data_IF_375653526864
#
_entry.id   IF_375653526864
#
_cell.length_a   1.000
_cell.length_b   1.000
_cell.length_c   1.000
_cell.angle_alpha   90.00
_cell.angle_beta   90.00
_cell.angle_gamma   90.00
#
_symmetry.space_group_name_H-M   'P 1'
#
loop_
_entity.id
_entity.type
_entity.pdbx_description
1 polymer ?
#
# COMPACT_ATOMS: atom_id res chain seq x y z
N UNK A 1 -36.66 -15.96 20.40
CA UNK A 1 -35.25 -14.83 20.45
C UNK A 1 -34.87 -15.14 17.99
N UNK A 2 -35.37 -14.39 17.42
CA UNK A 2 -34.26 -14.39 15.91
C UNK A 2 -33.00 -13.75 15.94
N UNK A 3 -32.24 -15.23 15.29
CA UNK A 3 -31.03 -14.79 15.53
C UNK A 3 -30.70 -13.37 14.76
N UNK A 4 -29.57 -12.64 14.39
CA UNK A 4 -29.56 -11.24 13.90
C UNK A 4 -28.88 -11.65 12.92
N UNK A 5 -28.61 -10.69 12.00
CA UNK A 5 -28.01 -11.04 11.02
C UNK A 5 -26.26 -10.82 11.31
N UNK A 6 -26.18 -10.02 12.09
CA UNK A 6 -24.44 -9.98 13.08
C UNK A 6 -24.29 -11.16 14.02
N UNK A 7 -25.41 -11.55 14.58
CA UNK A 7 -25.21 -13.33 14.52
C UNK A 7 -24.66 -14.31 14.00
N UNK A 8 -25.35 -14.91 12.97
CA UNK A 8 -25.34 -15.19 11.70
C UNK A 8 -23.27 -14.92 10.92
N UNK A 9 -23.12 -13.95 10.71
CA UNK A 9 -21.69 -13.70 10.74
C UNK A 9 -20.91 -13.94 11.28
N UNK A 10 -20.57 -13.39 12.83
CA UNK A 10 -20.40 -13.88 14.19
C UNK A 10 -20.06 -15.63 13.84
N UNK A 11 -20.93 -16.12 13.99
CA UNK A 11 -21.32 -17.83 13.97
C UNK A 11 -20.09 -18.13 12.39
N UNK A 12 -20.59 -17.68 11.68
CA UNK A 12 -19.47 -18.49 10.48
C UNK A 12 -18.90 -18.13 10.53
N UNK A 13 -18.17 -17.04 10.95
CA UNK A 13 -16.40 -15.94 10.90
C UNK A 13 -15.75 -17.27 12.14
N UNK A 14 -16.32 -17.78 13.34
CA UNK A 14 -16.14 -18.61 13.94
C UNK A 14 -15.61 -20.27 13.94
N UNK A 15 -16.95 -20.73 12.89
CA UNK A 15 -16.42 -21.43 11.82
C UNK A 15 -15.21 -21.57 10.84
N UNK A 16 -15.31 -20.59 10.86
CA UNK A 16 -14.04 -20.56 9.78
C UNK A 16 -12.74 -20.49 10.38
N UNK A 17 -12.32 -19.86 11.38
CA UNK A 17 -11.25 -19.92 12.40
C UNK A 17 -10.84 -21.52 12.65
N UNK A 18 -12.40 -22.22 13.18
CA UNK A 18 -11.84 -23.48 14.07
C UNK A 18 -11.30 -24.66 12.92
N UNK A 19 -12.06 -24.25 11.14
CA UNK A 19 -11.40 -24.89 10.31
C UNK A 19 -10.06 -24.94 9.93
N UNK A 20 -9.57 -23.70 9.67
CA UNK A 20 -8.48 -23.63 9.76
C UNK A 20 -7.24 -23.90 10.70
N UNK A 21 -7.68 -23.93 12.38
CA UNK A 21 -6.94 -24.07 13.57
C UNK A 21 -6.90 -25.76 13.02
N UNK A 22 -7.83 -26.15 12.90
CA UNK A 22 -8.19 -28.06 12.70
C UNK A 22 -7.30 -28.51 11.48
N UNK A 23 -6.93 -27.45 10.81
CA UNK A 23 -6.17 -27.71 9.04
C UNK A 23 -4.56 -27.94 9.63
N UNK A 24 -4.66 -26.78 10.62
CA UNK A 24 -2.78 -26.86 11.68
C UNK A 24 -2.80 -27.85 11.80
N UNK A 25 -3.81 -28.45 12.65
CA UNK A 25 -3.40 -29.68 13.61
C UNK A 25 -3.32 -31.49 13.01
N UNK A 26 -3.67 -31.45 11.78
CA UNK A 26 -3.72 -32.97 11.21
C UNK A 26 -2.49 -33.72 11.81
N UNK A 27 -2.65 -34.49 12.24
CA UNK A 27 -1.26 -35.50 12.43
C UNK A 27 -0.90 -35.83 11.06
N UNK A 28 0.15 -36.21 11.37
CA UNK A 28 0.94 -36.61 9.82
C UNK A 28 0.63 -38.30 10.53
N UNK A 29 0.33 -38.77 9.39
CA UNK A 29 0.42 -40.38 9.33
C UNK A 29 1.45 -40.91 9.14
N UNK A 30 2.14 -41.60 10.29
CA UNK A 30 2.81 -42.69 10.47
C UNK A 30 2.52 -43.85 11.34
N UNK A 31 2.10 -44.75 11.02
CA UNK A 31 1.46 -45.93 11.67
C UNK A 31 3.26 -46.57 11.83
N UNK A 32 3.48 -47.18 13.18
CA UNK A 32 4.14 -48.34 13.28
C UNK A 32 2.62 -49.40 13.91
N UNK A 33 2.49 -50.19 13.35
CA UNK A 33 2.12 -51.62 13.97
C UNK A 33 3.15 -52.29 14.78
N UNK A 34 2.69 -52.62 16.21
CA UNK A 34 3.54 -53.61 17.22
C UNK A 34 2.67 -54.64 17.30
N UNK A 35 3.20 -56.06 16.82
CA UNK A 35 3.34 -56.90 17.60
C UNK A 35 4.01 -58.38 17.21
N UNK A 36 4.59 -59.20 17.90
CA UNK A 36 5.63 -60.32 17.47
C UNK A 36 4.98 -61.37 16.63
N UNK A 37 5.33 -62.55 16.27
CA UNK A 37 5.93 -63.72 16.52
C UNK A 37 6.51 -64.77 15.19
N UNK A 38 7.29 -65.27 15.79
CA UNK A 38 7.38 -66.76 14.64
C UNK A 38 8.83 -66.49 13.45
N UNK A 39 10.01 -66.76 13.58
CA UNK A 39 11.02 -67.70 13.62
C UNK A 39 10.77 -67.96 11.91
N UNK A 40 11.84 -68.17 11.22
CA UNK A 40 12.83 -69.29 10.89
C UNK A 40 13.78 -68.17 10.02
N UNK A 41 15.07 -68.65 10.38
CA UNK A 41 15.87 -69.46 9.14
C UNK A 41 16.30 -68.15 7.91
N UNK A 42 17.66 -67.90 8.11
CA UNK A 42 18.75 -67.87 6.80
C UNK A 42 19.36 -66.79 6.67
N UNK A 43 20.53 -66.58 7.21
CA UNK A 43 22.09 -66.17 5.98
C UNK A 43 21.95 -64.86 6.08
N UNK A 44 23.11 -64.22 6.26
CA UNK A 44 23.99 -64.45 6.93
C UNK A 44 24.63 -63.14 7.82
N UNK A 45 25.06 -63.68 8.76
CA UNK A 45 26.11 -62.50 10.17
C UNK A 45 27.56 -62.53 9.69
N UNK A 46 28.00 -61.36 9.47
CA UNK A 46 28.86 -60.39 9.74
C UNK A 46 30.68 -61.21 9.67
N UNK A 47 31.45 -60.74 10.36
CA UNK A 47 32.13 -59.39 10.92
C UNK A 47 33.66 -58.41 10.36
N UNK A 48 33.70 -57.36 10.64
CA UNK A 48 35.14 -56.93 11.04
C UNK A 48 35.97 -56.77 10.67
N UNK A 49 36.70 -55.38 10.48
CA UNK A 49 38.13 -54.76 10.14
C UNK A 49 38.05 -53.84 9.22
N UNK A 50 38.33 -52.67 8.99
CA UNK A 50 39.46 -51.83 10.00
C UNK A 50 39.80 -50.48 10.59
N UNK A 51 39.84 -50.23 11.36
CA UNK A 51 39.97 -48.54 11.54
C UNK A 51 40.64 -47.97 10.36
N UNK A 52 40.02 -45.90 10.40
CA UNK A 52 41.13 -45.42 10.22
C UNK A 52 40.27 -44.05 11.32
N UNK A 53 40.91 -43.16 11.99
CA UNK A 53 40.27 -42.05 12.53
C UNK A 53 40.06 -40.57 11.61
N UNK A 54 39.81 -40.09 11.34
CA UNK A 54 39.53 -38.58 10.97
C UNK A 54 38.45 -37.65 10.25
N UNK A 55 37.27 -37.29 10.58
CA UNK A 55 36.51 -36.13 10.02
C UNK A 55 36.24 -35.78 8.64
N UNK A 56 35.24 -35.87 8.47
CA UNK A 56 34.31 -34.83 8.29
C UNK A 56 32.75 -34.85 7.88
N UNK A 57 32.20 -35.53 8.70
CA UNK A 57 30.57 -34.95 8.56
C UNK A 57 30.39 -33.62 7.49
N UNK A 58 29.78 -34.18 6.34
CA UNK A 58 29.08 -33.36 5.33
C UNK A 58 27.36 -33.31 5.61
N UNK A 59 27.11 -31.72 6.46
CA UNK A 59 26.02 -31.95 6.45
C UNK A 59 25.65 -30.89 5.68
N UNK A 60 24.63 -31.63 4.87
CA UNK A 60 24.05 -31.30 3.16
C UNK A 60 23.27 -30.06 4.25
N UNK A 61 23.49 -28.52 4.67
CA UNK A 61 22.88 -27.48 4.53
C UNK A 61 22.26 -27.06 3.22
N UNK A 62 20.74 -27.70 2.92
CA UNK A 62 20.17 -26.86 1.98
C UNK A 62 19.99 -25.69 2.10
N UNK A 63 20.38 -24.36 2.17
CA UNK A 63 19.80 -22.95 2.72
C UNK A 63 18.52 -22.82 1.75
N UNK A 64 17.38 -22.96 2.23
CA UNK A 64 16.33 -22.40 1.59
C UNK A 64 16.24 -21.16 2.57
N UNK A 65 16.68 -19.82 2.39
CA UNK A 65 16.48 -18.39 2.69
C UNK A 65 15.57 -17.64 1.45
N UNK A 66 14.37 -17.97 1.33
CA UNK A 66 13.52 -16.90 0.73
C UNK A 66 12.35 -16.55 0.93
N UNK A 67 12.68 -15.54 2.12
CA UNK A 67 11.23 -14.25 2.13
C UNK A 67 10.12 -15.24 2.68
N UNK A 68 9.44 -15.00 3.63
CA UNK A 68 8.23 -14.19 4.24
C UNK A 68 8.87 -13.74 5.32
N UNK A 69 8.82 -12.16 5.61
CA UNK A 69 9.08 -10.99 6.57
C UNK A 69 7.54 -10.78 6.40
N UNK A 70 6.67 -11.73 6.87
CA UNK A 70 5.17 -11.44 7.26
C UNK A 70 5.32 -10.57 8.16
N UNK A 71 5.98 -9.16 8.60
CA UNK A 71 5.90 -8.10 9.14
C UNK A 71 4.34 -7.80 9.53
N UNK A 72 4.04 -8.66 10.95
CA UNK A 72 3.01 -8.70 11.71
C UNK A 72 3.36 -7.35 12.56
N UNK A 73 2.67 -6.35 11.49
CA UNK A 73 2.87 -4.71 12.37
C UNK A 73 1.45 -5.01 13.47
N UNK A 74 1.68 -5.31 14.88
CA UNK A 74 0.74 -5.36 15.65
C UNK A 74 -0.06 -3.68 16.03
N UNK A 75 -1.01 -3.81 16.01
CA UNK A 75 -2.78 -3.48 15.76
C UNK A 75 -2.32 -1.49 15.73
N UNK A 76 -1.98 -0.68 14.64
CA UNK A 76 -2.14 0.30 14.38
C UNK A 76 -3.69 0.87 14.73
N UNK A 77 -3.87 2.16 15.65
CA UNK A 77 -5.50 2.41 16.06
C UNK A 77 -6.32 2.24 14.80
N UNK A 78 -7.34 1.79 15.22
CA UNK A 78 -8.76 1.84 14.13
C UNK A 78 -9.62 3.14 13.73
N UNK A 79 -7.87 3.62 13.23
CA UNK A 79 -8.84 5.15 12.37
C UNK A 79 -8.53 4.40 11.11
N UNK A 80 -9.45 4.31 10.08
CA UNK A 80 -9.81 4.04 8.96
C UNK A 80 -8.79 4.93 7.77
N UNK A 81 -7.57 4.17 7.13
CA UNK A 81 -6.79 4.84 6.64
C UNK A 81 -7.81 5.94 5.60
N UNK A 82 -7.14 7.26 4.99
CA UNK A 82 -7.49 7.55 4.47
C UNK A 82 -7.94 7.20 2.90
N UNK A 83 -6.81 5.96 2.94
CA UNK A 83 -6.03 5.21 1.62
C UNK A 83 -5.83 4.09 1.97
N UNK A 84 -5.78 3.35 0.78
CA UNK A 84 -5.51 1.90 0.52
C UNK A 84 -3.83 2.03 -0.16
N UNK A 85 -2.95 1.20 -0.20
CA UNK A 85 -1.76 1.18 -1.12
C UNK A 85 -1.52 -0.67 -1.26
N UNK A 86 -1.56 -0.75 -2.61
CA UNK A 86 -1.94 -2.59 -2.65
C UNK A 86 -0.51 -2.60 -3.82
N UNK A 87 0.27 -3.40 -3.74
CA UNK A 87 0.97 -3.71 -5.16
C UNK A 87 0.30 -4.66 -6.00
N UNK A 88 0.84 -4.41 -7.40
CA UNK A 88 -0.01 -5.02 -8.23
C UNK A 88 0.69 -6.29 -8.69
N UNK A 89 1.89 -6.30 -9.00
CA UNK A 89 2.63 -7.48 -9.01
C UNK A 89 4.15 -6.97 -10.34
N UNK A 90 3.38 -6.34 -11.08
CA UNK A 90 4.12 -6.11 -11.74
C UNK A 90 5.41 -4.56 -11.50
N UNK A 91 5.73 -4.84 -10.58
CA UNK A 91 6.06 -3.23 -9.50
C UNK A 91 5.79 -1.77 -9.53
N UNK A 92 4.25 -1.99 -9.75
CA UNK A 92 3.31 -1.36 -9.39
C UNK A 92 2.52 -1.25 -8.50
N UNK A 93 2.02 0.07 -8.08
CA UNK A 93 1.61 -0.06 -6.39
C UNK A 93 0.01 0.41 -7.04
N UNK A 94 -1.31 0.34 -6.79
CA UNK A 94 -2.35 1.24 -6.61
C UNK A 94 -2.56 1.47 -5.36
N UNK A 95 -2.92 2.85 -5.49
CA UNK A 95 -3.50 3.60 -4.10
C UNK A 95 -5.13 3.98 -4.62
N UNK A 96 -5.50 3.70 -3.63
CA UNK A 96 -7.18 3.57 -3.76
C UNK A 96 -7.58 4.42 -2.41
N UNK A 97 -8.39 5.74 -2.38
CA UNK A 97 -8.83 6.63 -1.66
C UNK A 97 -10.00 6.90 -1.26
N UNK A 98 -9.99 6.15 -0.11
CA UNK A 98 -11.75 6.41 0.68
C UNK A 98 -12.01 7.85 1.31
N UNK A 99 -10.87 8.72 1.56
CA UNK A 99 -11.37 9.80 1.66
C UNK A 99 -10.27 11.09 1.51
N UNK A 100 -11.15 12.00 0.54
CA UNK A 100 -10.35 12.71 -0.20
C UNK A 100 -9.53 13.75 0.50
N UNK A 101 -9.89 13.68 1.82
CA UNK A 101 -9.24 14.86 2.88
C UNK A 101 -8.33 14.41 3.58
N UNK A 102 -7.27 13.56 3.10
CA UNK A 102 -5.96 13.57 3.21
C UNK A 102 -5.10 14.56 3.80
N UNK A 103 -5.16 15.05 5.24
CA UNK A 103 -4.40 15.98 5.86
C UNK A 103 -2.78 15.92 6.04
N UNK A 104 -2.01 16.47 5.63
CA UNK A 104 -0.42 16.67 5.53
C UNK A 104 -0.19 15.86 6.31
N UNK A 105 -0.30 15.79 7.75
CA UNK A 105 0.48 14.44 8.28
C UNK A 105 0.29 13.46 7.74
N UNK A 106 -0.98 12.77 7.07
CA UNK A 106 -1.32 11.59 6.53
C UNK A 106 -0.73 11.17 4.92
N UNK A 107 -0.09 12.69 4.55
CA UNK A 107 0.44 12.55 3.07
C UNK A 107 1.97 11.79 3.42
N UNK A 108 2.43 12.65 4.57
CA UNK A 108 3.78 12.28 4.48
C UNK A 108 3.83 10.67 5.11
N UNK A 109 3.02 10.26 5.97
CA UNK A 109 2.77 9.24 6.02
C UNK A 109 3.15 7.99 4.83
N UNK A 110 1.92 8.88 3.62
CA UNK A 110 2.02 7.90 2.55
C UNK A 110 2.92 7.61 1.74
N UNK A 111 3.93 9.20 1.77
CA UNK A 111 5.20 9.72 1.60
C UNK A 111 6.32 8.26 1.47
N UNK A 112 6.38 8.35 3.33
CA UNK A 112 6.80 7.18 3.53
C UNK A 112 6.84 5.59 3.33
N UNK A 113 5.43 5.82 2.61
CA UNK A 113 5.11 4.26 2.82
C UNK A 113 5.37 4.08 0.85
N UNK A 114 5.32 4.76 0.22
CA UNK A 114 5.30 4.57 -1.51
C UNK A 114 6.57 4.66 -1.59
N UNK A 115 7.95 5.45 -1.18
CA UNK A 115 9.34 5.29 -1.36
C UNK A 115 9.83 4.21 -1.68
N UNK A 116 9.66 2.77 -0.87
CA UNK A 116 10.53 1.72 -1.25
C UNK A 116 9.95 1.75 -3.04
N UNK A 117 8.78 1.92 -3.70
CA UNK A 117 8.77 1.50 -4.69
C UNK A 117 9.01 2.80 -5.99
N UNK A 118 9.72 3.20 -5.51
CA UNK A 118 10.43 4.70 -6.53
C UNK A 118 9.63 5.21 -6.69
N UNK A 119 8.53 5.83 -5.68
CA UNK A 119 7.33 6.56 -6.12
C UNK A 119 7.84 8.04 -5.14
N UNK A 120 8.44 9.33 -6.12
CA UNK A 120 8.35 10.36 -5.35
C UNK A 120 6.83 10.84 -4.71
N UNK A 121 6.95 11.38 -3.65
CA UNK A 121 5.62 12.23 -3.08
C UNK A 121 6.10 13.54 -2.48
N UNK A 122 5.63 14.58 -3.91
CA UNK A 122 5.60 15.84 -3.45
C UNK A 122 4.55 16.81 -2.51
N UNK A 123 4.65 17.50 -1.52
CA UNK A 123 3.90 18.46 -0.51
C UNK A 123 3.82 19.49 -0.55
N UNK A 124 3.25 20.63 -1.41
CA UNK A 124 3.37 21.84 -1.11
C UNK A 124 1.81 22.38 -0.26
N UNK A 125 2.30 23.28 0.13
CA UNK A 125 1.81 24.18 1.34
C UNK A 125 1.79 25.69 0.86
N UNK A 126 0.72 25.98 0.12
CA UNK A 126 0.27 27.28 -0.42
C UNK A 126 -0.32 28.04 0.27
N UNK A 127 -0.40 29.53 0.35
CA UNK A 127 -1.11 30.61 0.96
C UNK A 127 -2.28 30.32 -0.16
N UNK A 128 -3.89 30.83 0.24
CA UNK A 128 -5.11 30.88 -0.31
C UNK A 128 -5.30 31.73 -1.73
N UNK A 129 -5.40 31.10 -2.42
CA UNK A 129 -5.59 32.16 -3.88
C UNK A 129 -4.45 31.70 -4.61
N UNK A 130 -3.25 30.70 -4.54
CA UNK A 130 -2.39 30.16 -5.17
C UNK A 130 -2.36 29.12 -5.45
N UNK A 131 -1.80 28.50 -6.23
CA UNK A 131 -1.56 27.32 -7.59
C UNK A 131 -0.26 27.05 -7.59
N UNK A 132 0.11 25.91 -8.14
CA UNK A 132 1.20 25.69 -8.72
C UNK A 132 0.96 25.94 -10.00
N UNK A 133 2.42 26.75 -10.90
CA UNK A 133 1.72 27.12 -12.00
C UNK A 133 1.37 25.31 -13.36
N UNK A 134 1.89 24.43 -12.94
CA UNK A 134 1.81 23.17 -13.37
C UNK A 134 0.40 22.52 -13.21
N UNK A 135 -0.50 23.58 -12.48
CA UNK A 135 -1.96 22.51 -12.49
C UNK A 135 -2.70 23.42 -13.02
N UNK A 136 -2.49 24.25 -14.02
CA UNK A 136 -3.20 24.70 -14.85
C UNK A 136 -4.76 24.97 -14.85
N UNK A 137 -5.26 25.83 -13.40
CA UNK A 137 -6.16 25.93 -12.97
C UNK A 137 -6.96 27.28 -13.56
N UNK A 138 -8.28 27.14 -14.38
CA UNK A 138 -8.87 28.35 -14.13
C UNK A 138 -10.04 28.70 -12.98
N UNK A 139 -10.17 29.43 -12.79
CA UNK A 139 -11.24 30.01 -11.68
C UNK A 139 -12.76 29.55 -12.41
N UNK A 140 -13.17 29.23 -11.13
CA UNK A 140 -14.70 28.70 -11.75
C UNK A 140 -15.69 30.38 -11.97
N UNK A 141 -16.81 30.63 -13.19
CA UNK A 141 -17.22 31.50 -13.81
C UNK A 141 -18.49 31.56 -13.64
N UNK A 142 -19.14 32.77 -13.09
CA UNK A 142 -21.08 32.60 -13.35
C UNK A 142 -21.16 32.55 -14.95
N UNK A 143 -22.31 32.91 -15.00
CA UNK A 143 -23.22 32.68 -16.25
C UNK A 143 -22.65 33.64 -17.51
N UNK A 144 -22.18 34.58 -16.86
CA UNK A 144 -21.27 35.77 -18.05
C UNK A 144 -19.89 35.40 -18.04
N UNK A 145 -19.28 34.73 -17.72
CA UNK A 145 -17.79 34.49 -17.82
C UNK A 145 -17.44 35.18 -16.40
N UNK A 146 -17.46 35.87 -16.04
CA UNK A 146 -16.79 36.29 -14.71
C UNK A 146 -16.99 35.72 -13.07
N UNK A 147 -15.44 35.86 -13.15
CA UNK A 147 -15.00 34.71 -11.96
C UNK A 147 -15.96 34.82 -10.61
N UNK A 148 -16.07 33.98 -10.00
CA UNK A 148 -16.28 33.69 -8.85
C UNK A 148 -16.12 34.03 -7.94
N UNK A 149 -16.02 35.18 -6.96
CA UNK A 149 -15.33 35.39 -5.83
C UNK A 149 -15.54 35.33 -4.40
N UNK A 150 -14.97 34.61 -3.70
CA UNK A 150 -15.34 34.36 -2.35
C UNK A 150 -14.19 34.80 -1.51
N UNK A 151 -14.25 35.48 -0.24
CA UNK A 151 -13.40 36.03 0.71
C UNK A 151 -12.49 36.81 -0.35
N UNK A 152 -13.17 37.87 -1.49
CA UNK A 152 -11.76 38.71 -1.66
C UNK A 152 -11.13 37.82 -3.11
N UNK A 153 -11.17 36.75 -3.23
CA UNK A 153 -10.60 35.96 -3.76
C UNK A 153 -11.00 35.27 -5.14
N UNK A 154 -10.42 34.49 -6.50
CA UNK A 154 -11.26 33.53 -7.52
C UNK A 154 -11.43 32.59 -6.53
N UNK A 155 -13.07 31.71 -6.78
CA UNK A 155 -13.17 30.44 -6.50
C UNK A 155 -11.87 29.67 -7.56
N UNK A 156 -11.58 29.13 -7.02
CA UNK A 156 -10.40 27.75 -7.89
C UNK A 156 -11.14 26.35 -7.27
N UNK A 157 -11.14 25.54 -7.98
CA UNK A 157 -11.61 24.37 -8.19
C UNK A 157 -10.87 23.44 -7.38
N UNK A 158 -11.55 22.16 -6.75
CA UNK A 158 -10.97 21.41 -6.14
C UNK A 158 -10.82 19.94 -6.94
N UNK A 159 -9.82 19.99 -7.41
CA UNK A 159 -9.80 18.74 -8.02
C UNK A 159 -9.92 16.81 -7.30
N UNK A 160 -11.35 16.96 -7.80
CA UNK A 160 -11.50 15.51 -6.62
C UNK A 160 -11.69 14.07 -7.39
N UNK A 161 -11.58 13.20 -6.87
CA UNK A 161 -10.92 11.91 -6.95
C UNK A 161 -10.04 11.02 -7.35
N UNK A 162 -8.95 10.59 -6.90
CA UNK A 162 -7.39 10.21 -7.18
C UNK A 162 -6.94 9.11 -7.38
N UNK A 163 -8.02 7.94 -7.46
CA UNK A 163 -7.57 6.34 -7.45
C UNK A 163 -6.71 6.71 -8.66
N UNK A 164 -4.97 6.26 -8.60
CA UNK A 164 -4.11 5.63 -9.59
C UNK A 164 -3.35 4.36 -9.06
N UNK A 165 -2.83 3.93 -10.73
CA UNK A 165 -1.78 2.95 -10.38
C UNK A 165 -0.52 3.60 -10.27
N UNK A 166 0.20 3.81 -9.75
CA UNK A 166 1.95 4.62 -9.58
C UNK A 166 2.86 3.31 -9.74
N UNK A 167 4.03 4.17 -10.70
CA UNK A 167 4.71 3.76 -10.48
C UNK A 167 6.67 3.61 -10.66
N UNK A 168 7.07 3.21 -10.57
CA UNK A 168 8.59 3.41 -10.28
C UNK A 168 8.91 4.82 -11.17
N UNK A 169 9.47 6.05 -10.64
CA UNK A 169 10.09 7.19 -11.07
C UNK A 169 8.15 7.72 -11.47
N UNK A 170 7.45 7.31 -11.06
CA UNK A 170 5.87 8.72 -10.82
C UNK A 170 6.28 9.52 -9.63
N UNK A 171 6.02 10.37 -10.10
CA UNK A 171 5.36 11.57 -8.95
C UNK A 171 4.29 11.76 -8.42
N UNK A 172 3.97 11.56 -7.10
CA UNK A 172 2.48 11.45 -6.70
C UNK A 172 2.47 13.30 -5.86
N UNK A 173 1.84 14.46 -6.66
CA UNK A 173 2.06 15.60 -5.90
C UNK A 173 0.45 16.16 -5.37
N UNK A 174 0.47 16.75 -3.82
CA UNK A 174 -0.80 16.90 -2.92
C UNK A 174 -0.70 18.70 -2.73
N UNK A 175 -0.93 19.80 -3.50
CA UNK A 175 -1.65 21.02 -3.56
C UNK A 175 -1.94 21.20 -2.41
N UNK A 176 -1.81 21.71 -1.19
CA UNK A 176 -2.88 22.18 -0.53
C UNK A 176 -2.87 23.49 -0.15
N UNK A 177 -3.78 24.24 0.40
CA UNK A 177 -4.06 25.30 1.16
C UNK A 177 -3.78 25.35 2.36
N UNK A 178 -3.31 25.97 2.90
CA UNK A 178 -3.00 26.69 4.38
C UNK A 178 -4.20 27.06 4.83
N UNK A 179 -4.50 26.16 6.25
CA UNK A 179 -5.56 26.06 6.74
C UNK A 179 -6.82 25.35 6.22
N UNK A 180 -6.54 24.09 5.30
CA UNK A 180 -7.41 23.76 4.27
C UNK A 180 -7.12 22.26 5.38
N UNK A 181 -8.41 21.65 5.55
CA UNK A 181 -8.18 19.92 5.71
C UNK A 181 -7.68 19.25 4.60
N UNK A 182 -8.00 19.60 3.18
CA UNK A 182 -7.88 18.66 2.59
C UNK A 182 -6.89 19.55 1.51
N UNK A 183 -6.23 18.77 0.50
CA UNK A 183 -5.64 18.77 -0.86
C UNK A 183 -7.00 19.41 -1.57
N UNK A 184 -6.09 20.95 -2.40
CA UNK A 184 -7.02 21.43 -3.45
C UNK A 184 -6.86 20.82 -4.25
N UNK A 185 -5.57 19.95 -5.11
CA UNK A 185 -5.61 18.72 -6.36
C UNK A 185 -4.35 17.64 -5.76
N UNK A 186 -4.57 17.00 -5.84
CA UNK A 186 -3.49 15.40 -6.21
C UNK A 186 -3.20 15.78 -8.00
N UNK A 187 -1.99 14.99 -8.06
CA UNK A 187 -1.62 15.30 -9.62
C UNK A 187 -0.84 14.05 -9.64
N UNK A 188 -0.65 13.15 -10.77
CA UNK A 188 0.12 12.35 -10.92
C UNK A 188 1.28 12.10 -12.55
N UNK A 189 2.41 12.33 -12.11
CA UNK A 189 3.34 12.60 -13.79
C UNK A 189 4.12 11.52 -13.61
N UNK A 190 4.68 10.85 -14.52
CA UNK A 190 6.15 10.22 -14.29
C UNK A 190 7.41 11.67 -14.86
N UNK A 191 8.49 11.36 -13.77
CA UNK A 191 9.57 12.21 -14.14
C UNK A 191 10.84 10.76 -14.28
N UNK A 192 11.61 11.30 -15.37
CA UNK A 192 13.07 10.91 -14.88
C UNK A 192 14.07 11.17 -14.08
N UNK A 193 13.47 12.00 -13.25
CA UNK A 193 14.44 12.99 -12.84
C UNK A 193 13.68 13.13 -11.42
N UNK A 194 14.26 14.09 -10.39
CA UNK A 194 13.22 14.74 -9.23
C UNK A 194 12.34 15.39 -9.05
N UNK A 195 11.22 15.06 -8.46
CA UNK A 195 9.74 15.54 -8.71
C UNK A 195 10.32 17.21 -9.07
N UNK A 196 9.50 18.03 -9.91
CA UNK A 196 9.62 19.70 -10.27
C UNK A 196 9.09 20.38 -9.60
N UNK A 197 9.32 21.42 -9.14
CA UNK A 197 9.22 21.94 -7.79
C UNK A 197 8.10 22.83 -7.97
N UNK A 198 6.92 23.12 -7.44
CA UNK A 198 5.89 24.26 -7.28
C UNK A 198 6.63 25.34 -7.43
N UNK A 199 5.98 26.17 -8.92
CA UNK A 199 5.90 27.94 -8.88
C UNK A 199 4.72 27.94 -8.13
N UNK A 200 4.78 28.73 -7.19
CA UNK A 200 3.96 29.31 -6.78
C UNK A 200 2.77 30.59 -7.72
N UNK A 201 1.92 30.66 -8.27
CA UNK A 201 1.39 31.54 -9.13
C UNK A 201 -0.15 31.69 -8.43
N UNK A 202 -0.22 33.11 -8.23
CA UNK A 202 -1.72 33.88 -7.56
C UNK A 202 -2.51 33.85 -9.05
N UNK A 203 -3.56 33.51 -8.35
CA UNK A 203 -4.50 32.98 -9.65
C UNK A 203 -5.56 34.46 -9.50
N UNK A 204 -5.14 35.17 -10.36
CA UNK A 204 -5.72 36.35 -10.86
C UNK A 204 -6.96 36.40 -11.99
N UNK A 205 -7.46 37.66 -11.99
CA UNK A 205 -9.09 37.61 -12.88
C UNK A 205 -8.64 38.02 -14.16
N UNK A 206 -7.17 38.28 -14.60
CA UNK A 206 -6.69 38.30 -16.04
C UNK A 206 -6.21 37.38 -16.40
N UNK A 207 -6.03 35.80 -15.60
CA UNK A 207 -5.81 34.67 -16.49
C UNK A 207 -6.39 33.75 -16.94
N UNK A 208 -7.98 34.61 -16.93
CA UNK A 208 -9.44 33.82 -17.56
C UNK A 208 -9.27 34.11 -19.46
N UNK A 209 -8.31 35.28 -19.64
CA UNK A 209 -8.48 35.97 -20.88
C UNK A 209 -7.45 35.52 -21.90
N UNK A 210 -6.55 34.51 -21.04
CA UNK A 210 -5.13 34.02 -21.96
C UNK A 210 -5.48 32.52 -22.44
N UNK A 211 -6.70 32.05 -22.95
CA UNK A 211 -6.35 31.04 -23.67
C UNK A 211 -5.18 31.03 -25.05
N UNK A 212 -4.25 31.28 -24.41
CA UNK A 212 -3.32 31.24 -25.60
C UNK A 212 -2.77 29.82 -25.76
N UNK A 213 -3.51 29.64 -27.17
CA UNK A 213 -2.79 28.49 -27.82
C UNK A 213 -1.59 28.58 -28.45
N UNK A 214 -0.36 27.78 -27.92
CA UNK A 214 0.75 28.07 -28.64
C UNK A 214 0.95 26.41 -29.23
#
# INVERSE_FOLDING_TARGET
>A
MRATFEDRLLDELKREIRLRESAETGPGDVRPGRREAKASLGRFLAPLASLAPRRIAVVAAACAVAWLAAVVVPGAPAHSKAYAVEPVGDGSVRLTVKDQSIGVPAQRALAEKVRPWGIEVSIVLLPSGYVCERSQVSPVVDVHGRPLIVDGRPLIPVKAGWDVTLRRGNVLAFENTRGDSRPRAVEFYATKREAEPCVPMKVSLSDVRSGRRR
#
